data_IF_156168975247
#
_entry.id   IF_156168975247
#
_cell.length_a   1.000
_cell.length_b   1.000
_cell.length_c   1.000
_cell.angle_alpha   90.00
_cell.angle_beta   90.00
_cell.angle_gamma   90.00
#
_symmetry.space_group_name_H-M   'P 1'
#
loop_
_entity.id
_entity.type
_entity.pdbx_description
1 polymer ?
#
# COMPACT_ATOMS: atom_id res chain seq x y z
N UNK A 1 -4.98 2.53 -9.71
CA UNK A 1 -3.84 2.07 -10.29
C UNK A 1 -3.43 1.02 -9.04
N UNK A 2 -2.86 -0.31 -9.96
CA UNK A 2 -1.97 -1.24 -8.58
C UNK A 2 -0.66 -0.90 -8.34
N UNK A 3 -0.07 -0.55 -7.62
CA UNK A 3 1.44 -0.45 -6.98
C UNK A 3 2.00 -1.65 -6.11
N UNK A 4 3.23 -2.12 -6.83
CA UNK A 4 3.82 -3.64 -5.94
C UNK A 4 5.06 -2.74 -5.04
N UNK A 5 4.96 -2.43 -4.12
CA UNK A 5 6.20 -1.99 -2.94
C UNK A 5 7.34 -3.18 -2.58
N UNK A 6 7.89 -2.82 -2.93
CA UNK A 6 9.01 -3.65 -2.78
C UNK A 6 10.42 -3.65 -2.00
N UNK A 7 11.37 -4.15 -1.63
CA UNK A 7 12.87 -4.01 -0.89
C UNK A 7 13.15 -4.53 0.76
N UNK A 8 14.67 -5.05 0.60
CA UNK A 8 14.98 -5.33 1.35
C UNK A 8 14.27 -4.85 2.81
N UNK A 9 14.21 -5.63 4.27
CA UNK A 9 14.23 -5.37 4.99
C UNK A 9 15.19 -4.19 4.97
N UNK A 10 14.64 -3.08 6.06
CA UNK A 10 15.20 -1.48 6.43
C UNK A 10 15.50 -0.67 5.19
N UNK A 11 14.87 -1.23 3.79
CA UNK A 11 14.88 -0.92 2.70
C UNK A 11 13.96 0.73 2.64
N UNK A 12 13.18 0.62 3.76
CA UNK A 12 12.39 2.10 3.55
C UNK A 12 10.73 1.93 3.14
N UNK A 13 10.41 0.73 3.39
CA UNK A 13 9.03 0.04 2.31
C UNK A 13 8.05 1.63 3.17
N UNK A 14 8.09 1.04 4.81
CA UNK A 14 7.42 1.42 5.45
C UNK A 14 6.94 3.03 5.42
N UNK A 15 8.44 3.57 5.62
CA UNK A 15 8.63 4.84 5.45
C UNK A 15 7.77 5.64 4.37
N UNK A 16 7.93 5.10 3.17
CA UNK A 16 7.44 5.38 2.15
C UNK A 16 5.89 5.45 2.02
N UNK A 17 5.27 4.44 2.46
CA UNK A 17 3.92 4.58 2.82
C UNK A 17 3.22 5.39 4.28
N UNK A 18 4.24 5.68 4.76
CA UNK A 18 4.05 6.52 6.02
C UNK A 18 4.08 7.66 5.25
N UNK A 19 5.04 8.72 3.97
CA UNK A 19 4.66 9.67 3.58
C UNK A 19 3.32 9.51 2.62
N UNK A 20 3.56 8.70 1.95
CA UNK A 20 1.97 8.46 1.15
C UNK A 20 0.90 8.65 1.55
N UNK A 21 0.58 7.24 3.08
CA UNK A 21 -1.01 7.89 3.64
C UNK A 21 -0.83 9.40 4.29
N UNK A 22 -0.05 10.01 4.93
CA UNK A 22 0.13 11.59 5.61
C UNK A 22 -0.36 12.53 4.50
N UNK A 23 0.47 12.39 3.12
CA UNK A 23 -0.36 12.98 2.16
C UNK A 23 -1.82 12.80 1.47
N UNK A 24 -1.94 11.60 1.77
CA UNK A 24 -3.64 11.32 0.92
C UNK A 24 -4.45 11.84 2.34
N UNK A 25 -4.22 11.51 3.26
CA UNK A 25 -4.89 11.80 4.28
C UNK A 25 -5.47 13.34 3.88
N UNK A 26 -4.11 14.24 4.09
CA UNK A 26 -4.33 15.62 4.49
C UNK A 26 -5.04 16.12 2.92
N UNK A 27 -5.10 15.21 1.82
CA UNK A 27 -5.78 15.84 0.62
C UNK A 27 -7.44 14.88 0.27
N UNK A 28 -7.86 14.83 1.88
CA UNK A 28 -9.06 14.08 2.11
C UNK A 28 -9.10 12.79 1.03
N UNK A 29 -8.67 12.22 0.87
CA UNK A 29 -8.19 11.01 0.30
C UNK A 29 -8.59 9.45 1.34
N UNK A 30 -9.27 8.92 1.47
CA UNK A 30 -9.43 7.89 2.24
C UNK A 30 -8.61 6.65 2.36
N UNK A 31 -8.12 5.96 3.82
CA UNK A 31 -7.26 5.17 3.22
C UNK A 31 -7.58 3.83 4.41
N UNK A 32 -7.46 2.84 3.73
CA UNK A 32 -7.90 1.25 4.39
C UNK A 32 -6.13 0.68 4.32
N UNK A 33 -6.50 0.28 5.37
CA UNK A 33 -4.52 -0.41 5.81
C UNK A 33 -4.85 -1.58 7.02
N UNK A 34 -3.65 -3.04 6.63
CA UNK A 34 -3.82 -3.47 7.69
C UNK A 34 -2.45 -3.28 8.45
N UNK A 35 -2.31 -2.26 9.54
CA UNK A 35 -1.53 -1.57 10.08
C UNK A 35 -2.31 -0.47 10.66
N UNK A 36 -1.70 0.14 12.02
CA UNK A 36 -1.97 1.07 12.47
C UNK A 36 -1.22 2.35 12.30
N UNK A 37 -1.42 3.81 12.29
CA UNK A 37 -0.72 5.07 12.20
C UNK A 37 -1.22 5.96 13.54
N UNK A 38 -0.24 6.44 13.56
CA UNK A 38 -0.79 7.27 15.01
C UNK A 38 -1.64 8.72 14.39
N UNK A 39 -2.75 8.80 14.68
CA UNK A 39 -3.73 9.71 14.21
C UNK A 39 -3.48 10.99 15.17
N UNK A 40 -2.65 11.00 16.35
CA UNK A 40 -2.48 12.11 17.17
C UNK A 40 -1.67 13.26 16.13
N UNK A 41 -1.14 12.54 15.48
CA UNK A 41 0.12 13.45 14.07
C UNK A 41 -0.76 14.37 13.64
N UNK A 42 -2.19 14.38 13.63
CA UNK A 42 -2.76 15.35 12.98
C UNK A 42 -3.45 16.34 14.03
N UNK A 43 -3.73 16.20 15.10
CA UNK A 43 -3.92 16.64 16.08
C UNK A 43 -3.93 18.61 16.02
N UNK A 44 -3.01 19.10 15.60
CA UNK A 44 -2.54 20.25 15.23
C UNK A 44 -2.77 20.73 13.73
N UNK A 45 -3.69 20.01 12.83
CA UNK A 45 -4.39 20.22 11.64
C UNK A 45 -4.73 21.50 11.97
N UNK A 46 -4.76 22.55 10.75
CA UNK A 46 -5.61 23.34 10.74
C UNK A 46 -7.19 23.49 10.45
N UNK A 47 -7.23 22.37 10.01
CA UNK A 47 -8.46 21.72 9.28
C UNK A 47 -8.83 20.03 8.83
N UNK A 48 -9.51 20.23 10.54
CA UNK A 48 -9.40 18.31 10.91
C UNK A 48 -10.19 18.02 9.93
N UNK A 49 -11.37 18.66 9.64
CA UNK A 49 -12.45 18.30 8.34
C UNK A 49 -12.29 17.96 7.45
N UNK A 50 -11.41 18.37 7.05
CA UNK A 50 -10.91 18.38 5.47
C UNK A 50 -9.99 16.87 5.23
N UNK A 51 -9.43 16.37 6.44
CA UNK A 51 -9.03 15.01 6.44
C UNK A 51 -9.63 13.82 5.83
N UNK A 52 -9.22 12.70 5.42
CA UNK A 52 -10.20 11.49 4.95
C UNK A 52 -9.95 10.77 6.22
N UNK A 53 -11.06 9.49 5.91
CA UNK A 53 -10.54 8.84 6.98
C UNK A 53 -9.85 8.06 7.04
N UNK A 54 -9.41 7.62 8.12
CA UNK A 54 -8.22 6.05 8.16
C UNK A 54 -9.18 5.26 8.54
N UNK A 55 -8.52 3.29 7.70
CA UNK A 55 -9.85 2.42 8.52
C UNK A 55 -8.81 1.32 8.63
N UNK A 56 -8.83 1.17 10.11
CA UNK A 56 -7.80 0.20 9.99
C UNK A 56 -8.06 -1.65 9.86
N UNK A 57 -7.74 -2.02 9.55
CA UNK A 57 -8.00 -3.83 8.96
C UNK A 57 -6.69 -4.80 9.49
N UNK A 58 -7.54 -6.12 9.51
CA UNK A 58 -6.40 -7.60 9.68
C UNK A 58 -6.26 -7.63 8.38
N UNK A 59 -5.28 -8.85 8.56
CA UNK A 59 -4.98 -9.87 7.14
C UNK A 59 -6.14 -10.86 7.34
N UNK A 60 -6.55 -11.32 8.73
CA UNK A 60 -7.74 -12.43 8.55
C UNK A 60 -8.87 -11.90 8.11
N UNK A 61 -9.22 -10.63 8.16
CA UNK A 61 -10.70 -9.93 7.59
C UNK A 61 -10.74 -9.81 6.38
N UNK A 62 -9.46 -10.16 5.67
CA UNK A 62 -9.59 -10.23 3.95
C UNK A 62 -9.65 -11.14 3.30
N UNK A 63 -9.73 -12.55 3.91
CA UNK A 63 -9.39 -14.39 3.80
C UNK A 63 -11.36 -14.48 3.75
N UNK A 64 -11.53 -15.28 2.74
CA UNK A 64 -12.97 -15.87 2.84
C UNK A 64 -13.00 -17.16 3.92
N UNK A 65 -11.79 -17.25 4.85
CA UNK A 65 -12.23 -18.22 6.25
C UNK A 65 -12.73 -17.06 6.91
N UNK A 66 -12.18 -16.02 6.85
CA UNK A 66 -12.77 -14.97 7.89
C UNK A 66 -14.22 -14.60 7.88
N UNK A 67 -14.24 -14.40 6.50
CA UNK A 67 -15.71 -14.62 6.08
C UNK A 67 -16.45 -15.99 6.32
N UNK A 68 -16.34 -16.88 6.22
CA UNK A 68 -16.96 -18.06 6.22
C UNK A 68 -16.97 -18.33 8.38
N UNK A 69 -16.41 -17.58 8.65
CA UNK A 69 -16.57 -17.55 10.43
C UNK A 69 -17.38 -16.48 11.16
N UNK A 70 -18.09 -15.71 9.95
CA UNK A 70 -18.69 -14.59 10.26
C UNK A 70 -20.15 -14.93 10.12
N UNK A 71 -21.19 -14.45 11.55
CA UNK A 71 -22.53 -14.75 11.51
C UNK A 71 -22.98 -14.26 10.49
N UNK A 72 -24.28 -14.73 9.95
CA UNK A 72 -25.33 -14.66 8.64
C UNK A 72 -25.55 -13.10 8.51
N UNK A 73 -25.57 -12.35 9.74
CA UNK A 73 -25.03 -10.79 9.92
C UNK A 73 -24.37 -9.79 9.07
N UNK A 74 -23.32 -10.48 9.67
CA UNK A 74 -22.00 -9.98 9.29
C UNK A 74 -21.44 -10.47 8.15
N UNK A 75 -21.54 -11.58 7.36
CA UNK A 75 -21.19 -12.00 6.17
C UNK A 75 -22.04 -11.34 5.06
N UNK A 76 -22.56 -9.87 5.37
CA UNK A 76 -23.06 -8.66 4.50
C UNK A 76 -21.69 -8.06 4.60
N UNK A 77 -20.86 -8.10 5.60
CA UNK A 77 -19.99 -7.38 5.15
C UNK A 77 -18.54 -8.15 5.43
N UNK A 78 -18.27 -8.56 4.54
CA UNK A 78 -17.26 -9.45 3.52
C UNK A 78 -16.08 -8.36 3.62
N UNK A 79 -14.90 -8.66 3.93
CA UNK A 79 -14.03 -7.34 3.21
C UNK A 79 -14.12 -7.15 2.22
N UNK A 80 -13.88 -7.57 1.09
CA UNK A 80 -14.01 -7.07 -0.24
C UNK A 80 -15.30 -6.23 -0.83
N UNK A 81 -16.49 -6.76 -0.16
CA UNK A 81 -17.98 -6.15 -0.02
C UNK A 81 -17.70 -4.85 0.98
N UNK A 82 -16.82 -5.06 1.97
CA UNK A 82 -16.76 -4.01 2.80
C UNK A 82 -15.99 -3.08 1.83
N UNK A 83 -14.93 -3.22 1.24
CA UNK A 83 -14.21 -2.18 0.62
C UNK A 83 -14.95 -1.55 -0.70
N UNK A 84 -15.94 -2.31 -1.50
CA UNK A 84 -17.17 -2.04 -2.18
C UNK A 84 -18.19 -1.15 -1.89
N UNK A 85 -18.75 -1.84 -0.36
CA UNK A 85 -19.40 -0.73 -0.04
C UNK A 85 -18.94 0.73 0.49
N UNK A 86 -17.91 0.45 1.31
CA UNK A 86 -17.11 1.72 1.42
C UNK A 86 -16.98 2.79 0.09
N UNK A 87 -16.57 2.05 -0.91
CA UNK A 87 -16.21 3.13 -2.14
C UNK A 87 -17.94 3.67 -2.37
N UNK A 88 -18.68 3.03 -2.71
CA UNK A 88 -20.10 3.04 -3.10
C UNK A 88 -20.59 4.35 -1.54
N UNK A 89 -20.41 4.23 -0.76
CA UNK A 89 -21.25 5.33 0.37
C UNK A 89 -20.34 6.47 0.18
N UNK A 90 -19.25 6.37 0.23
CA UNK A 90 -18.51 7.03 0.63
C UNK A 90 -17.35 8.22 -0.72
N UNK A 91 -17.32 7.44 -1.89
CA UNK A 91 -16.50 7.96 -3.09
C UNK A 91 -18.18 8.51 -3.97
N UNK A 92 -17.55 9.83 -4.02
CA UNK A 92 -17.96 10.04 -5.36
C UNK A 92 -17.88 9.73 -6.57
N UNK A 93 -18.62 8.65 -6.73
CA UNK A 93 -18.51 8.09 -8.19
C UNK A 93 -18.28 8.88 -9.33
N UNK A 94 -19.18 9.49 -9.83
CA UNK A 94 -19.72 10.35 -10.40
C UNK A 94 -18.52 11.63 -10.68
N UNK A 95 -18.08 11.88 -9.77
CA UNK A 95 -16.89 12.80 -10.34
C UNK A 95 -15.82 12.55 -11.51
N UNK A 96 -15.97 13.01 -12.27
CA UNK A 96 -15.05 12.86 -13.22
C UNK A 96 -13.48 13.34 -13.07
N UNK A 97 -13.55 14.56 -11.89
CA UNK A 97 -12.66 15.34 -11.60
C UNK A 97 -11.44 14.42 -10.88
N UNK A 98 -12.02 13.65 -9.57
CA UNK A 98 -11.40 12.83 -8.90
C UNK A 98 -10.98 11.48 -9.31
N UNK A 99 -10.11 10.92 -9.77
CA UNK A 99 -9.71 10.14 -10.65
C UNK A 99 -9.49 8.76 -9.31
N UNK A 100 -8.86 9.44 -8.14
CA UNK A 100 -8.73 8.43 -6.53
C UNK A 100 -9.37 9.51 -5.32
N UNK A 101 -10.36 8.61 -4.90
CA UNK A 101 -10.54 8.68 -3.46
C UNK A 101 -10.63 8.72 -2.34
N UNK A 102 -9.65 6.91 -2.64
CA UNK A 102 -9.82 6.07 -1.50
C UNK A 102 -8.06 5.24 -2.01
N UNK A 103 -6.95 5.33 -0.99
CA UNK A 103 -6.29 4.39 -1.01
C UNK A 103 -6.00 3.10 -0.08
N UNK A 104 -5.76 1.86 -0.88
CA UNK A 104 -6.05 0.49 -0.01
C UNK A 104 -4.36 0.22 0.14
N UNK A 105 -3.53 0.10 1.46
CA UNK A 105 -2.10 -0.53 1.84
C UNK A 105 -2.31 -2.10 2.76
N UNK A 106 -1.74 -2.68 1.91
CA UNK A 106 -1.65 -3.57 2.41
C UNK A 106 -0.08 -4.21 2.78
N UNK A 107 0.28 -4.63 3.75
CA UNK A 107 1.73 -4.52 4.39
C UNK A 107 2.07 -6.03 4.66
N UNK A 108 3.09 -6.71 3.97
CA UNK A 108 3.48 -8.04 4.18
C UNK A 108 2.29 -9.00 3.53
N UNK A 109 1.93 -8.53 2.33
CA UNK A 109 1.06 -8.79 1.65
C UNK A 109 1.25 -10.15 0.67
N UNK A 110 2.97 -10.96 0.91
CA UNK A 110 3.31 -11.92 0.49
C UNK A 110 2.15 -13.02 1.71
N UNK A 111 1.77 -12.92 3.09
CA UNK A 111 1.37 -14.05 3.83
C UNK A 111 -0.23 -13.91 3.27
N UNK A 112 -0.85 -13.02 2.73
CA UNK A 112 -2.29 -12.88 1.90
C UNK A 112 -2.41 -13.55 0.82
N UNK A 113 -1.55 -12.97 -0.25
CA UNK A 113 -1.81 -14.15 -1.25
C UNK A 113 -0.49 -14.87 -1.78
N UNK A 114 -0.04 -15.46 -0.80
CA UNK A 114 0.59 -16.55 -1.30
C UNK A 114 0.15 -17.36 -2.02
N UNK A 115 1.09 -17.86 -3.03
CA UNK A 115 1.12 -19.16 -4.35
C UNK A 115 0.67 -20.34 -3.71
N UNK A 116 1.09 -20.80 -2.51
CA UNK A 116 0.79 -22.29 -2.07
C UNK A 116 -0.37 -22.10 -1.09
N UNK A 117 -0.85 -21.00 -0.26
CA UNK A 117 -1.56 -20.88 0.65
C UNK A 117 -3.24 -20.53 0.02
N UNK A 118 -2.94 -19.42 -0.47
CA UNK A 118 -3.99 -18.77 -1.29
C UNK A 118 -5.17 -19.55 -2.01
N UNK A 119 -6.20 -19.47 -1.19
CA UNK A 119 -7.81 -20.29 -1.47
C UNK A 119 -8.05 -19.96 -3.02
N UNK A 120 -8.62 -20.90 -4.11
CA UNK A 120 -9.03 -20.44 -5.44
C UNK A 120 -10.16 -19.50 -5.33
N UNK A 121 -11.10 -19.62 -4.22
CA UNK A 121 -12.25 -18.74 -4.09
C UNK A 121 -11.35 -17.27 -3.59
N UNK A 122 -10.88 -16.81 -2.66
CA UNK A 122 -10.31 -16.04 -2.44
C UNK A 122 -9.25 -14.94 -3.40
N UNK A 123 -8.79 -15.89 -4.38
CA UNK A 123 -8.39 -15.39 -5.55
C UNK A 123 -8.96 -14.99 -6.93
N UNK A 124 -9.92 -15.72 -6.66
CA UNK A 124 -11.13 -14.87 -8.05
C UNK A 124 -11.96 -13.94 -7.06
N UNK A 125 -12.13 -13.79 -6.27
CA UNK A 125 -12.98 -12.54 -5.87
C UNK A 125 -11.73 -11.28 -5.60
N UNK A 126 -10.78 -11.44 -5.17
CA UNK A 126 -9.29 -10.69 -5.07
C UNK A 126 -9.09 -10.05 -6.61
N UNK A 127 -9.60 -11.04 -7.56
CA UNK A 127 -9.04 -10.87 -8.97
C UNK A 127 -10.16 -9.64 -9.51
N UNK A 128 -11.57 -10.54 -9.36
CA UNK A 128 -12.30 -9.31 -9.56
C UNK A 128 -12.38 -7.89 -8.91
N UNK A 129 -12.09 -7.91 -7.68
CA UNK A 129 -12.11 -6.40 -7.26
C UNK A 129 -10.83 -5.50 -7.76
N UNK A 130 -9.31 -6.57 -8.01
CA UNK A 130 -8.67 -5.76 -8.75
C UNK A 130 -8.82 -5.41 -9.90
N UNK A 131 -9.76 -5.79 -11.04
CA UNK A 131 -9.85 -4.95 -12.26
C UNK A 131 -10.98 -4.54 -12.08
N UNK A 132 -11.29 -3.90 -10.99
CA UNK A 132 -12.89 -3.34 -10.85
C UNK A 132 -12.20 -2.12 -10.16
N UNK A 133 -10.85 -1.56 -9.59
CA UNK A 133 -10.62 -0.56 -8.75
C UNK A 133 -10.65 0.65 -8.59
N UNK A 134 -10.41 0.74 -9.94
CA UNK A 134 -10.90 2.35 -10.40
C UNK A 134 -12.08 2.34 -10.67
N UNK A 135 -13.09 1.76 -11.00
CA UNK A 135 -14.76 1.88 -10.70
C UNK A 135 -15.21 2.21 -9.42
N UNK A 136 -14.08 1.81 -8.65
CA UNK A 136 -14.29 2.20 -6.89
C UNK A 136 -13.57 3.34 -6.94
N UNK A 137 -12.80 3.86 -8.03
CA UNK A 137 -12.14 5.35 -7.29
C UNK A 137 -10.93 4.70 -6.37
N UNK A 138 -10.43 3.62 -6.36
CA UNK A 138 -9.02 3.20 -6.06
C UNK A 138 -7.76 3.32 -6.13
N UNK A 139 -6.59 3.52 -5.48
CA UNK A 139 -5.55 3.30 -5.22
C UNK A 139 -5.00 1.96 -4.43
N UNK A 140 -4.24 0.89 -4.83
CA UNK A 140 -3.79 -0.27 -4.56
C UNK A 140 -2.30 0.23 -3.99
N UNK A 141 -1.86 -0.37 -2.74
CA UNK A 141 -0.58 -0.21 -2.67
C UNK A 141 -0.60 -1.82 -2.01
N UNK A 142 0.26 -2.81 -2.58
CA UNK A 142 0.71 -4.21 -1.93
C UNK A 142 2.23 -3.93 -1.88
N UNK A 143 2.35 -4.17 -0.37
CA UNK A 143 3.81 -4.72 0.21
C UNK A 143 4.07 -5.49 0.12
N UNK A 144 5.38 -6.25 0.00
CA UNK A 144 6.22 -7.27 -0.16
C UNK A 144 8.04 -7.57 -0.37
N UNK A 145 8.41 -8.48 0.36
CA UNK A 145 10.33 -8.18 0.20
C UNK A 145 10.32 -8.72 -1.19
N UNK A 146 9.51 -9.71 -1.74
CA UNK A 146 9.99 -10.20 -3.37
C UNK A 146 8.35 -10.26 -3.88
N UNK A 147 8.37 -9.83 -5.09
CA UNK A 147 6.81 -10.45 -5.96
C UNK A 147 7.17 -11.45 -5.95
N UNK A 148 8.10 -12.77 -6.06
CA UNK A 148 7.83 -14.61 -5.60
C UNK A 148 6.89 -15.10 -4.90
N UNK A 149 6.87 -14.02 -4.22
CA UNK A 149 6.02 -14.45 -2.83
C UNK A 149 4.36 -14.32 -2.95
N UNK A 150 3.89 -14.06 -4.37
CA UNK A 150 2.82 -13.46 -4.24
C UNK A 150 2.36 -14.17 -6.12
N UNK A 151 1.04 -14.57 -5.15
CA UNK A 151 0.47 -15.63 -6.55
C UNK A 151 0.95 -14.58 -7.71
N UNK A 152 0.52 -15.69 -9.15
CA UNK A 152 0.96 -15.27 -10.39
C UNK A 152 0.03 -14.42 -10.69
N UNK A 153 -1.31 -14.47 -10.49
CA UNK A 153 -2.41 -14.01 -11.35
C UNK A 153 -2.49 -12.72 -10.92
N UNK A 154 -2.16 -12.38 -9.56
CA UNK A 154 -2.36 -11.42 -8.68
C UNK A 154 -1.11 -10.59 -8.97
N UNK A 155 0.33 -11.29 -9.65
CA UNK A 155 0.95 -10.36 -9.90
C UNK A 155 0.94 -9.52 -10.94
N UNK A 156 0.61 -10.07 -12.35
CA UNK A 156 -0.22 -9.98 -13.37
C UNK A 156 -1.10 -9.10 -13.35
N UNK A 157 -1.61 -8.20 -12.63
CA UNK A 157 -2.74 -7.20 -12.55
C UNK A 157 -1.82 -5.80 -11.93
N UNK A 158 -0.57 -6.05 -11.25
CA UNK A 158 0.16 -4.96 -10.94
C UNK A 158 0.59 -4.15 -12.32
N UNK A 159 0.68 -2.83 -12.03
CA UNK A 159 0.43 -1.70 -12.82
C UNK A 159 2.11 -1.16 -13.06
N UNK A 160 2.66 -0.78 -12.17
CA UNK A 160 3.59 -0.53 -11.59
C UNK A 160 5.17 -1.29 -10.18
N UNK A 161 6.06 -1.04 -10.45
CA UNK A 161 7.06 -1.32 -8.80
C UNK A 161 7.43 -0.40 -8.16
N UNK A 162 7.33 0.05 -7.01
CA UNK A 162 7.88 0.73 -6.35
C UNK A 162 9.04 -0.12 -5.46
N UNK A 163 10.90 -0.17 -6.40
CA UNK A 163 11.16 -0.77 -5.24
C UNK A 163 12.48 0.66 -4.30
N UNK A 164 12.35 -0.11 -2.70
CA UNK A 164 12.94 0.80 -1.92
C UNK A 164 14.19 0.30 -1.29
N UNK A 165 14.96 1.35 -1.90
CA UNK A 165 16.45 0.55 -1.12
C UNK A 165 17.16 2.08 0.02
N UNK A 166 17.89 1.61 0.81
CA UNK A 166 18.41 2.34 1.84
C UNK A 166 19.57 2.53 1.41
N UNK A 167 20.39 4.12 0.99
CA UNK A 167 21.23 4.37 0.42
C UNK A 167 22.59 4.41 1.16
N UNK A 168 22.13 4.46 2.65
CA UNK A 168 23.00 4.21 3.52
C UNK A 168 24.22 3.07 4.08
N UNK A 169 23.41 2.21 3.39
CA UNK A 169 24.16 0.64 4.05
C UNK A 169 24.52 0.12 2.29
N UNK A 170 24.55 1.09 1.46
CA UNK A 170 25.03 1.13 0.07
C UNK A 170 26.86 1.62 0.52
N UNK A 171 27.95 1.01 0.03
CA UNK A 171 29.57 1.15 0.08
C UNK A 171 29.88 2.31 1.03
N UNK A 172 30.58 3.06 1.26
CA UNK A 172 31.39 4.33 1.77
C UNK A 172 30.33 5.73 1.45
N UNK A 173 30.28 5.52 0.35
CA UNK A 173 29.80 7.09 -0.66
C UNK A 173 28.37 6.94 -0.22
N UNK A 174 27.51 6.21 0.71
CA UNK A 174 25.86 6.34 0.27
C UNK A 174 26.31 6.53 2.07
N UNK A 175 27.21 6.19 2.64
CA UNK A 175 27.11 6.46 4.07
C UNK A 175 27.38 8.17 4.30
N UNK A 176 28.23 8.57 3.68
CA UNK A 176 29.15 10.32 3.56
C UNK A 176 27.69 10.77 3.03
N UNK A 177 26.78 10.48 2.18
CA UNK A 177 25.55 11.30 1.80
C UNK A 177 24.91 11.32 2.85
N UNK A 178 24.17 9.87 3.31
CA UNK A 178 23.76 10.21 4.49
C UNK A 178 23.71 10.85 5.88
N UNK A 179 25.17 10.87 5.89
CA UNK A 179 25.50 11.71 6.75
C UNK A 179 25.27 13.22 6.41
N UNK A 180 25.58 14.02 5.64
CA UNK A 180 25.44 15.05 4.68
C UNK A 180 23.40 15.35 4.79
N UNK A 181 22.78 14.57 4.76
CA UNK A 181 21.45 14.64 4.81
C UNK A 181 20.85 14.69 5.98
N UNK A 182 21.78 14.20 7.26
CA UNK A 182 21.82 14.31 8.50
C UNK A 182 21.30 13.28 8.85
N UNK A 183 21.33 11.93 8.56
CA UNK A 183 20.36 10.63 8.85
C UNK A 183 20.50 9.95 7.90
N UNK A 184 19.45 8.50 7.77
CA UNK A 184 19.39 7.63 6.68
C UNK A 184 18.61 8.10 5.47
N UNK A 185 19.24 7.88 4.34
CA UNK A 185 18.91 8.33 2.90
C UNK A 185 18.55 7.35 2.30
N UNK A 186 17.09 7.06 2.25
CA UNK A 186 16.68 6.13 1.01
C UNK A 186 16.15 6.67 -0.51
N UNK A 187 16.22 5.83 -1.70
CA UNK A 187 15.82 5.63 -2.76
C UNK A 187 14.83 5.05 -2.89
N UNK A 188 13.64 5.66 -3.71
CA UNK A 188 12.89 5.07 -4.53
C UNK A 188 12.63 5.22 -5.89
N UNK A 189 12.62 3.70 -6.41
CA UNK A 189 12.70 3.63 -8.12
C UNK A 189 11.59 2.92 -8.25
N UNK A 190 10.53 4.05 -9.06
CA UNK A 190 9.43 3.88 -9.90
C UNK A 190 10.18 2.70 -11.37
N UNK A 191 9.53 1.93 -11.66
CA UNK A 191 9.32 1.35 -13.15
C UNK A 191 7.43 0.82 -13.38
N UNK A 192 7.60 0.91 -14.55
CA UNK A 192 6.25 0.28 -15.04
C UNK A 192 6.45 -1.84 -15.49
N UNK A 193 5.60 -1.92 -14.70
CA UNK A 193 5.59 -3.73 -13.97
C UNK A 193 4.92 -4.03 -15.44
N UNK A 194 4.41 -3.65 -16.49
CA UNK A 194 4.23 -4.18 -17.74
C UNK A 194 4.97 -4.21 -18.51
N UNK A 195 5.94 -3.40 -18.38
CA UNK A 195 7.15 -2.85 -19.65
C UNK A 195 8.36 -4.35 -18.99
N UNK A 196 8.64 -4.57 -17.67
CA UNK A 196 9.46 -5.76 -17.20
C UNK A 196 9.23 -6.79 -17.82
N UNK A 197 8.59 -7.41 -18.40
CA UNK A 197 8.25 -8.67 -19.11
C UNK A 197 8.99 -8.75 -20.08
N UNK A 198 8.92 -7.56 -20.95
CA UNK A 198 9.54 -7.69 -22.38
C UNK A 198 11.00 -7.20 -22.37
N UNK A 199 11.29 -5.64 -21.49
CA UNK A 199 12.50 -5.27 -21.19
C UNK A 199 13.23 -5.95 -19.96
N UNK A 200 14.32 -5.19 -20.15
CA UNK A 200 15.77 -5.54 -19.01
C UNK A 200 14.68 -4.66 -18.09
N UNK A 201 15.16 -5.03 -16.51
CA UNK A 201 14.26 -3.76 -15.19
C UNK A 201 14.70 -2.71 -15.60
N UNK A 202 15.94 -2.25 -15.84
CA UNK A 202 17.23 -1.06 -15.86
C UNK A 202 15.81 -0.18 -16.56
N UNK A 203 15.73 -0.56 -17.85
CA UNK A 203 15.07 0.31 -19.25
C UNK A 203 13.46 0.79 -18.78
N UNK A 204 12.79 -0.16 -18.32
CA UNK A 204 11.11 0.15 -17.81
C UNK A 204 11.33 1.08 -16.32
N UNK A 205 12.52 1.72 -16.11
CA UNK A 205 12.45 2.90 -15.11
C UNK A 205 11.96 3.76 -15.50
N UNK A 206 10.64 4.34 -14.50
CA UNK A 206 10.03 5.74 -14.90
C UNK A 206 10.86 7.13 -14.17
N UNK A 207 11.10 6.95 -13.33
CA UNK A 207 12.03 8.03 -12.41
C UNK A 207 13.10 7.13 -11.32
N UNK A 208 14.01 7.88 -10.84
CA UNK A 208 14.08 7.70 -9.02
C UNK A 208 13.98 9.06 -8.22
N UNK A 209 13.46 8.68 -6.59
CA UNK A 209 13.66 9.78 -5.96
C UNK A 209 14.11 9.64 -4.75
N UNK A 210 14.85 9.96 -4.52
CA UNK A 210 15.75 10.22 -2.82
C UNK A 210 14.88 10.84 -1.85
N UNK A 211 14.77 9.78 -0.64
CA UNK A 211 14.25 10.75 0.69
C UNK A 211 14.71 10.10 1.96
N UNK A 212 14.63 11.29 2.72
CA UNK A 212 14.44 10.88 4.39
C UNK A 212 13.92 10.51 5.19
N UNK A 213 12.79 10.92 4.72
CA UNK A 213 11.14 10.74 5.67
C UNK A 213 11.44 11.00 7.08
N UNK A 214 12.45 11.69 8.12
CA UNK A 214 12.52 11.85 9.23
C UNK A 214 11.12 12.67 10.00
N UNK A 215 10.45 13.37 9.38
CA UNK A 215 9.33 13.56 9.68
C UNK A 215 8.26 12.70 9.73
N UNK A 216 7.93 11.51 9.05
CA UNK A 216 7.51 10.87 9.28
C UNK A 216 7.41 9.34 10.38
N UNK A 217 8.56 9.29 10.95
CA UNK A 217 8.94 8.22 11.94
C UNK A 217 8.01 8.25 13.25
N UNK A 218 7.35 9.29 14.07
CA UNK A 218 6.28 9.60 14.55
C UNK A 218 5.10 8.84 13.97
N UNK A 219 4.98 9.22 13.02
CA UNK A 219 3.08 8.94 12.10
C UNK A 219 3.08 7.13 11.82
N UNK A 220 4.36 6.19 12.08
CA UNK A 220 4.27 4.85 11.87
C UNK A 220 5.17 4.41 12.37
N UNK A 221 4.99 3.34 13.22
CA UNK A 221 5.98 2.34 13.88
C UNK A 221 6.15 1.21 13.40
N UNK A 222 7.21 0.55 12.53
CA UNK A 222 7.34 -0.35 12.20
C UNK A 222 7.41 -1.82 12.94
N UNK A 223 7.74 -1.47 14.49
CA UNK A 223 8.02 -2.03 15.38
C UNK A 223 7.17 -2.22 16.09
N UNK A 224 5.45 -1.56 16.06
CA UNK A 224 4.64 -2.36 16.66
C UNK A 224 4.04 -3.37 16.09
N UNK A 225 4.12 -4.63 16.79
CA UNK A 225 3.49 -6.01 17.13
C UNK A 225 1.88 -5.00 17.13
N UNK A 226 1.34 -5.77 15.79
CA UNK A 226 -0.26 -5.93 15.81
C UNK A 226 -0.65 -7.06 16.65
N UNK A 227 -1.55 -6.85 18.01
CA UNK A 227 -1.43 -7.99 18.73
C UNK A 227 -3.23 -8.49 17.84
#
# INVERSE_FOLDING_TARGET
MIYFVNGRPGGGKSLFMAEKIYHSLKRGINVIANFEINMDYFSKCRHPEKLGAFIETSNAELTTQAYLNLSPKEKKFSYIEGLRGFALNFHDLTDKGKEVQGIIVLDECGGLFNSRTFNARDRLEWMDFFSKHRKYRYDIYLIAQSDSQIDKQIREMFHKEIECRCVTKMKLFGKFLAFLCGGNLFVRICRDFTLMKPMRKKDSKEYAQYYTGKKYYKFYDSYKLFD
#
